data_IF_537862855089
#
_entry.id   IF_537862855089
#
_cell.length_a   1.000
_cell.length_b   1.000
_cell.length_c   1.000
_cell.angle_alpha   90.00
_cell.angle_beta   90.00
_cell.angle_gamma   90.00
#
_symmetry.space_group_name_H-M   'P 1'
#
loop_
_entity.id
_entity.type
_entity.pdbx_description
1 polymer ?
#
# COMPACT_ATOMS: atom_id res chain seq x y z
N UNK A 1 14.47 -19.78 -8.41
CA UNK A 1 14.04 -18.68 -7.50
C UNK A 1 13.60 -17.18 -8.04
N UNK A 2 14.51 -16.55 -8.72
CA UNK A 2 14.49 -15.23 -9.34
C UNK A 2 13.38 -14.86 -10.36
N UNK A 3 12.87 -15.85 -10.82
CA UNK A 3 11.89 -15.52 -11.78
C UNK A 3 10.39 -16.07 -11.14
N UNK A 4 10.08 -16.79 -10.25
CA UNK A 4 9.42 -16.91 -9.56
C UNK A 4 8.87 -15.90 -8.85
N UNK A 5 10.11 -14.99 -8.22
CA UNK A 5 9.98 -13.37 -7.48
C UNK A 5 9.22 -12.44 -8.76
N UNK A 6 9.87 -12.45 -9.49
CA UNK A 6 9.66 -11.36 -10.97
C UNK A 6 7.67 -11.63 -11.19
N UNK A 7 7.25 -13.09 -11.40
CA UNK A 7 6.55 -13.47 -11.47
C UNK A 7 5.54 -12.96 -10.85
N UNK A 8 5.62 -13.24 -9.52
CA UNK A 8 5.04 -12.67 -8.40
C UNK A 8 4.81 -11.24 -8.05
N UNK A 9 6.24 -10.21 -8.58
CA UNK A 9 5.55 -9.16 -8.43
C UNK A 9 4.49 -8.95 -9.51
N UNK A 10 4.68 -9.50 -10.92
CA UNK A 10 4.16 -8.87 -11.99
C UNK A 10 2.79 -9.10 -11.77
N UNK A 11 2.13 -10.02 -11.10
CA UNK A 11 0.80 -10.64 -10.19
C UNK A 11 0.49 -9.75 -9.23
N UNK A 12 1.00 -9.77 -8.31
CA UNK A 12 0.78 -8.34 -7.06
C UNK A 12 0.18 -7.34 -7.60
N UNK A 13 1.05 -6.78 -8.97
CA UNK A 13 1.34 -5.39 -9.35
C UNK A 13 -0.46 -5.43 -10.21
N UNK A 14 -0.67 -6.36 -10.72
CA UNK A 14 -2.33 -6.62 -11.49
C UNK A 14 -3.46 -6.75 -10.95
N UNK A 15 -2.69 -7.26 -9.60
CA UNK A 15 -3.81 -7.72 -8.52
C UNK A 15 -4.27 -6.55 -7.81
N UNK A 16 -3.29 -5.94 -7.06
CA UNK A 16 -3.40 -4.35 -6.56
C UNK A 16 -4.29 -3.11 -7.65
N UNK A 17 -3.73 -3.44 -8.74
CA UNK A 17 -4.40 -2.69 -9.65
C UNK A 17 -5.58 -2.72 -10.06
N UNK A 18 -6.20 -4.38 -10.32
CA UNK A 18 -7.41 -4.42 -9.72
C UNK A 18 -8.41 -4.07 -8.64
N UNK A 19 -7.88 -4.65 -7.92
CA UNK A 19 -8.42 -4.40 -6.42
C UNK A 19 -8.76 -2.99 -6.08
N UNK A 20 -7.98 -2.27 -7.00
CA UNK A 20 -8.28 -0.52 -6.88
C UNK A 20 -9.35 -0.10 -7.57
N UNK A 21 -9.46 -0.81 -8.54
CA UNK A 21 -11.08 -0.60 -9.45
C UNK A 21 -12.15 -1.56 -9.51
N UNK A 22 -12.44 -2.52 -8.71
CA UNK A 22 -12.92 -3.92 -8.87
C UNK A 22 -14.70 -3.21 -7.79
N UNK A 23 -15.45 -3.69 -8.05
CA UNK A 23 -16.95 -3.71 -7.54
C UNK A 23 -17.08 -4.43 -7.33
N UNK A 24 -18.26 -4.99 -5.97
CA UNK A 24 -19.24 -6.39 -6.12
C UNK A 24 -17.92 -7.49 -5.72
N UNK A 25 -18.51 -8.66 -6.33
CA UNK A 25 -18.15 -9.99 -6.64
C UNK A 25 -16.70 -9.71 -7.15
N UNK A 26 -16.34 -9.32 -8.09
CA UNK A 26 -15.05 -8.96 -8.69
C UNK A 26 -13.85 -8.97 -8.15
N UNK A 27 -13.90 -8.03 -6.58
CA UNK A 27 -13.06 -7.97 -5.45
C UNK A 27 -12.88 -9.03 -5.21
N UNK A 28 -12.97 -10.26 -4.88
CA UNK A 28 -12.73 -11.66 -5.11
C UNK A 28 -11.65 -12.39 -5.82
N UNK A 29 -12.09 -11.97 -6.97
CA UNK A 29 -11.07 -12.02 -8.32
C UNK A 29 -9.80 -11.24 -7.99
N UNK A 30 -10.14 -10.30 -7.75
CA UNK A 30 -8.60 -9.51 -7.35
C UNK A 30 -8.03 -9.83 -6.41
N UNK A 31 -9.13 -9.72 -5.33
CA UNK A 31 -7.89 -10.50 -3.98
C UNK A 31 -7.26 -11.30 -4.13
N UNK A 32 -7.73 -12.45 -5.12
CA UNK A 32 -7.01 -14.13 -5.28
C UNK A 32 -5.70 -13.70 -5.95
N UNK A 33 -5.78 -12.82 -7.05
CA UNK A 33 -4.73 -12.57 -7.79
C UNK A 33 -3.67 -12.07 -7.13
N UNK A 34 -3.88 -10.87 -6.75
CA UNK A 34 -3.52 -10.45 -5.32
C UNK A 34 -2.60 -11.41 -4.28
N UNK A 35 -3.28 -11.91 -3.95
CA UNK A 35 -3.07 -13.58 -2.98
C UNK A 35 -1.83 -14.18 -3.98
N UNK A 36 -2.35 -14.80 -4.69
CA UNK A 36 -1.39 -15.90 -5.55
C UNK A 36 0.16 -14.86 -5.60
N UNK A 37 0.14 -13.57 -6.17
CA UNK A 37 1.21 -12.43 -6.31
C UNK A 37 2.38 -12.87 -4.65
N UNK A 38 1.64 -12.24 -3.81
CA UNK A 38 1.94 -12.03 -2.34
C UNK A 38 2.68 -13.58 -1.77
N UNK A 39 1.94 -14.69 -1.92
CA UNK A 39 2.34 -15.65 -1.21
C UNK A 39 3.90 -16.46 -1.67
N UNK A 40 4.32 -15.95 -2.57
CA UNK A 40 6.28 -15.90 -3.21
C UNK A 40 6.78 -15.23 -2.49
N UNK A 41 6.66 -13.84 -2.25
CA UNK A 41 7.81 -13.26 -1.97
C UNK A 41 8.49 -13.62 -0.49
N UNK A 42 8.17 -13.75 0.32
CA UNK A 42 9.08 -13.86 1.84
C UNK A 42 9.07 -15.40 2.00
N UNK A 43 8.93 -16.30 0.98
CA UNK A 43 9.66 -18.07 1.39
C UNK A 43 10.60 -17.94 0.34
N UNK A 44 10.45 -17.48 -0.72
CA UNK A 44 11.06 -17.28 -1.97
C UNK A 44 12.44 -16.17 -1.16
N UNK A 45 12.22 -15.16 -1.18
CA UNK A 45 13.42 -14.26 -0.93
C UNK A 45 14.45 -15.14 0.55
N UNK A 46 13.87 -15.34 1.26
CA UNK A 46 14.76 -16.17 2.45
C UNK A 46 15.53 -17.27 1.77
N UNK A 47 14.93 -18.15 1.06
CA UNK A 47 15.38 -19.34 0.12
C UNK A 47 16.61 -19.05 -0.40
N UNK A 48 16.57 -18.00 -1.58
CA UNK A 48 17.61 -16.94 -1.80
C UNK A 48 18.79 -16.93 -1.22
N UNK A 49 18.58 -15.82 0.14
CA UNK A 49 19.62 -15.58 0.97
C UNK A 49 19.93 -16.97 1.52
N UNK A 50 19.29 -17.78 1.94
CA UNK A 50 19.85 -19.09 2.25
C UNK A 50 20.71 -19.70 1.39
N UNK A 51 20.62 -19.42 -0.19
CA UNK A 51 21.30 -19.83 -1.03
C UNK A 51 22.89 -19.44 -1.05
N UNK A 52 22.53 -17.87 -0.96
CA UNK A 52 23.82 -17.15 -1.32
C UNK A 52 24.67 -16.58 -0.30
N UNK A 53 24.27 -16.87 0.78
CA UNK A 53 24.64 -16.59 1.90
C UNK A 53 24.54 -17.64 3.16
N UNK A 54 25.09 -18.95 2.58
CA UNK A 54 25.24 -20.39 3.76
C UNK A 54 25.98 -20.29 4.64
N UNK A 55 27.03 -19.43 4.75
CA UNK A 55 27.81 -19.59 5.84
C UNK A 55 27.51 -18.42 7.15
N UNK A 56 26.21 -17.70 7.00
CA UNK A 56 25.75 -17.33 8.13
C UNK A 56 24.43 -18.00 8.59
N UNK A 57 24.05 -18.75 7.93
CA UNK A 57 23.04 -20.03 8.21
C UNK A 57 21.92 -19.19 8.95
N UNK A 58 21.40 -19.84 10.19
CA UNK A 58 20.18 -19.70 11.29
C UNK A 58 20.58 -18.08 11.08
N UNK A 59 21.57 -17.43 11.64
CA UNK A 59 21.56 -16.09 12.26
C UNK A 59 21.48 -15.11 11.02
N UNK A 60 21.24 -15.09 10.06
CA UNK A 60 21.50 -14.48 8.78
C UNK A 60 19.96 -14.77 8.11
N UNK A 61 19.11 -15.71 8.44
CA UNK A 61 18.21 -15.76 8.11
C UNK A 61 17.07 -15.24 8.71
N UNK A 62 17.65 -15.29 10.45
CA UNK A 62 16.62 -14.50 11.68
C UNK A 62 17.13 -13.31 11.74
N UNK A 63 18.07 -12.36 11.09
CA UNK A 63 18.70 -10.84 11.12
C UNK A 63 17.69 -10.44 9.78
N UNK A 64 18.08 -11.47 8.54
CA UNK A 64 17.02 -10.54 7.53
C UNK A 64 16.18 -10.89 7.38
N UNK A 65 15.54 -11.83 7.86
CA UNK A 65 13.56 -11.73 8.35
C UNK A 65 13.07 -11.01 9.80
N UNK A 66 13.79 -11.06 10.63
CA UNK A 66 13.55 -9.64 11.80
C UNK A 66 13.22 -8.24 11.23
N UNK A 67 14.52 -7.80 10.33
CA UNK A 67 14.78 -6.24 10.12
C UNK A 67 13.39 -6.10 8.97
N UNK A 68 13.08 -7.70 8.50
CA UNK A 68 12.39 -7.51 7.38
C UNK A 68 10.54 -6.68 8.04
N UNK A 69 10.64 -7.48 9.03
CA UNK A 69 9.13 -7.50 9.89
C UNK A 69 9.15 -5.95 10.40
N UNK A 70 10.32 -5.73 11.11
CA UNK A 70 10.69 -4.41 11.86
C UNK A 70 10.28 -2.77 11.05
N UNK A 71 10.92 -3.23 9.77
CA UNK A 71 10.52 -2.32 8.30
C UNK A 71 8.86 -2.16 8.14
N UNK A 72 8.12 -3.31 7.98
CA UNK A 72 6.88 -3.28 7.61
C UNK A 72 6.11 -2.86 8.75
N UNK A 73 6.62 -3.14 9.89
CA UNK A 73 5.77 -2.15 11.29
C UNK A 73 5.95 -0.90 11.25
N UNK A 74 7.08 -0.21 11.72
CA UNK A 74 8.01 0.92 11.86
C UNK A 74 7.64 2.14 10.30
N UNK A 75 7.46 1.20 9.58
CA UNK A 75 7.37 1.97 7.57
C UNK A 75 6.38 1.91 7.04
N UNK A 76 6.00 0.70 6.71
CA UNK A 76 4.76 0.13 5.98
C UNK A 76 3.94 0.66 6.21
N UNK A 77 3.21 0.21 7.71
CA UNK A 77 1.96 0.77 8.05
C UNK A 77 1.76 2.07 8.09
N UNK A 78 2.46 3.04 8.73
CA UNK A 78 2.21 4.23 8.54
C UNK A 78 2.40 4.67 7.15
N UNK A 79 2.90 4.19 6.25
CA UNK A 79 2.81 4.60 4.60
C UNK A 79 1.56 4.28 3.43
N UNK A 80 1.34 3.01 4.04
CA UNK A 80 -0.29 2.98 3.32
C UNK A 80 -1.31 3.51 4.32
N UNK A 81 -0.95 3.63 5.51
CA UNK A 81 -1.78 4.88 5.84
C UNK A 81 -2.27 6.12 5.43
N UNK A 82 -0.69 6.76 4.90
CA UNK A 82 -0.92 7.97 4.56
C UNK A 82 -1.35 8.12 3.34
N UNK A 83 -1.11 6.68 2.52
CA UNK A 83 -1.98 6.40 1.15
C UNK A 83 -3.24 6.81 1.24
N UNK A 84 -4.07 5.73 1.88
CA UNK A 84 -4.96 5.77 2.59
C UNK A 84 -6.10 7.47 2.80
N UNK A 85 -5.23 7.98 3.74
CA UNK A 85 -5.57 9.02 4.02
C UNK A 85 -6.07 10.61 2.91
N UNK A 86 -4.75 10.65 2.13
CA UNK A 86 -4.41 11.11 1.08
C UNK A 86 -5.38 10.70 -0.14
N UNK A 87 -5.42 9.77 -0.18
CA UNK A 87 -6.94 9.28 -1.19
C UNK A 87 -8.10 9.43 -0.84
N UNK A 88 -8.47 9.43 0.77
CA UNK A 88 -9.75 9.81 1.30
C UNK A 88 -10.24 11.38 0.52
N UNK A 89 -8.89 12.05 1.30
CA UNK A 89 -9.28 13.73 1.33
C UNK A 89 -9.19 13.70 -0.12
N UNK A 90 -8.65 13.56 -1.40
CA UNK A 90 -8.72 13.51 -2.40
C UNK A 90 -9.82 13.38 -2.78
N UNK A 91 -10.70 11.98 -2.85
CA UNK A 91 -12.43 11.86 -3.10
C UNK A 91 -13.65 12.49 -2.48
N UNK A 92 -13.09 13.22 -1.18
CA UNK A 92 -13.58 13.68 -0.46
C UNK A 92 -14.08 15.40 -1.14
N UNK A 93 -13.01 16.12 -1.22
CA UNK A 93 -12.67 17.34 -2.35
C UNK A 93 -12.76 17.22 -3.54
N UNK A 94 -12.58 16.42 -4.17
CA UNK A 94 -13.49 16.22 -5.84
C UNK A 94 -14.82 16.43 -6.32
N UNK A 95 -15.70 16.00 -4.61
CA UNK A 95 -16.92 15.01 -5.03
C UNK A 95 -17.54 16.70 -5.38
N UNK A 96 -18.15 16.74 -6.13
CA UNK A 96 -19.20 17.69 -6.34
C UNK A 96 -20.36 17.22 -5.41
N UNK A 97 -20.79 16.24 -5.67
CA UNK A 97 -22.27 15.31 -4.87
C UNK A 97 -22.05 16.31 -3.31
N UNK A 98 -20.67 16.46 -2.79
CA UNK A 98 -20.75 16.61 -1.32
C UNK A 98 -20.49 17.76 -1.54
N UNK A 99 -19.89 19.04 -2.47
CA UNK A 99 -20.19 20.09 -2.39
C UNK A 99 -21.07 21.22 -2.55
N UNK A 100 -22.23 20.12 -3.37
CA UNK A 100 -23.78 20.68 -3.41
C UNK A 100 -24.54 20.66 -1.96
N UNK A 101 -24.05 19.64 -1.55
CA UNK A 101 -24.45 19.07 -0.15
C UNK A 101 -24.22 19.60 1.52
N UNK A 102 -22.66 20.16 1.06
CA UNK A 102 -21.64 20.15 2.39
C UNK A 102 -22.50 21.98 2.46
N UNK A 103 -22.18 22.25 4.21
CA UNK A 103 -22.84 24.00 4.25
C UNK A 103 -21.70 24.70 3.49
N UNK A 104 -21.84 25.93 3.66
CA UNK A 104 -21.25 27.06 2.77
C UNK A 104 -19.49 27.05 3.86
N UNK A 105 -19.87 26.94 4.71
CA UNK A 105 -18.40 26.75 5.74
C UNK A 105 -17.23 25.63 6.02
N UNK A 106 -17.93 24.56 4.99
CA UNK A 106 -17.32 23.74 4.29
C UNK A 106 -16.53 23.71 2.65
N UNK A 107 -17.24 25.12 2.21
CA UNK A 107 -16.54 25.53 0.85
C UNK A 107 -15.71 26.58 0.83
N UNK A 108 -14.18 26.54 0.08
CA UNK A 108 -14.12 27.55 -0.21
C UNK A 108 -14.05 27.52 -1.92
N UNK A 109 -14.05 28.76 -2.47
CA UNK A 109 -14.28 28.98 -3.67
C UNK A 109 -15.18 28.06 -4.36
N UNK A 110 -15.88 27.42 -3.88
CA UNK A 110 -17.32 26.08 -4.39
C UNK A 110 -16.37 25.22 -4.37
N UNK A 111 -15.32 24.08 -3.76
CA UNK A 111 -15.40 23.46 -3.49
C UNK A 111 -14.93 22.79 -1.79
N UNK A 112 -15.01 21.75 -1.72
CA UNK A 112 -15.02 21.16 -0.34
C UNK A 112 -13.49 21.35 0.42
N UNK A 113 -13.30 22.39 1.29
CA UNK A 113 -12.69 22.60 2.31
C UNK A 113 -12.55 22.14 3.58
N UNK A 114 -11.91 20.95 3.88
CA UNK A 114 -11.78 20.05 5.26
C UNK A 114 -11.21 20.27 5.93
N UNK A 115 -11.41 20.15 7.11
CA UNK A 115 -10.49 20.79 8.29
C UNK A 115 -9.59 19.25 8.34
N UNK A 116 -8.28 19.78 7.76
CA UNK A 116 -7.08 18.76 7.74
C UNK A 116 -6.00 18.78 9.37
N UNK A 117 -5.78 17.82 9.64
CA UNK A 117 -5.37 17.42 11.04
C UNK A 117 -3.95 16.94 10.42
N UNK A 118 -2.78 17.86 10.79
CA UNK A 118 -1.49 17.05 10.45
C UNK A 118 -1.24 15.82 11.75
N UNK A 119 -0.89 14.57 11.01
CA UNK A 119 -0.39 14.08 11.78
C UNK A 119 1.36 13.25 11.58
N UNK A 120 1.87 13.40 12.75
CA UNK A 120 3.06 12.80 12.64
C UNK A 120 3.64 11.24 12.96
N UNK A 121 4.12 10.36 12.53
CA UNK A 121 4.28 9.39 12.85
C UNK A 121 5.45 8.59 13.34
N UNK A 122 5.80 8.68 14.30
CA UNK A 122 7.32 8.10 14.60
C UNK A 122 8.50 9.73 14.13
N UNK A 123 7.85 10.72 14.22
CA UNK A 123 8.61 11.62 13.89
C UNK A 123 9.63 11.99 12.58
N UNK A 124 8.94 10.99 11.69
CA UNK A 124 9.72 10.83 10.56
C UNK A 124 8.57 10.50 9.09
N UNK A 125 7.48 10.53 9.31
CA UNK A 125 6.47 10.45 8.49
C UNK A 125 5.10 11.68 8.73
N UNK A 126 5.09 12.41 7.82
CA UNK A 126 4.04 13.69 8.21
C UNK A 126 2.69 13.01 7.21
N UNK A 127 1.83 13.23 7.33
CA UNK A 127 0.29 12.82 6.69
C UNK A 127 -0.66 13.76 7.19
N UNK A 128 -1.81 14.32 6.48
CA UNK A 128 -2.88 14.34 6.73
C UNK A 128 -4.06 13.63 7.02
N UNK A 129 -4.93 14.12 7.89
CA UNK A 129 -6.00 13.06 8.15
C UNK A 129 -7.57 14.64 7.93
N UNK A 130 -8.34 13.83 7.89
CA UNK A 130 -9.83 14.87 8.00
C UNK A 130 -10.08 14.79 9.46
N UNK A 131 -9.69 15.57 9.69
CA UNK A 131 -10.31 15.70 11.65
C UNK A 131 -12.19 15.97 10.86
N UNK A 132 -12.67 14.32 11.61
CA UNK A 132 -13.83 14.00 11.84
C UNK A 132 -15.06 14.57 12.77
N UNK A 133 -14.29 15.45 13.86
CA UNK A 133 -15.20 15.97 14.88
C UNK A 133 -15.33 17.23 14.34
N UNK A 134 -14.28 17.82 13.79
CA UNK A 134 -14.69 19.29 13.53
C UNK A 134 -15.60 19.43 12.12
N UNK A 135 -15.35 18.62 11.39
CA UNK A 135 -16.27 17.85 9.97
C UNK A 135 -17.64 17.72 10.49
N UNK A 136 -17.89 16.81 11.75
CA UNK A 136 -19.18 16.52 11.91
C UNK A 136 -19.53 17.81 12.70
N UNK A 137 -19.22 18.30 13.65
CA UNK A 137 -19.58 20.02 14.48
C UNK A 137 -19.91 20.88 12.99
N UNK A 138 -19.25 20.83 11.89
CA UNK A 138 -20.00 21.94 10.99
C UNK A 138 -21.10 20.85 10.24
N UNK A 139 -21.36 20.29 10.05
CA UNK A 139 -22.28 19.74 9.51
C UNK A 139 -23.77 19.07 10.36
N UNK A 140 -23.46 19.22 11.48
CA UNK A 140 -24.62 18.52 12.59
C UNK A 140 -25.68 19.28 12.35
N UNK A 141 -26.01 20.91 12.12
CA UNK A 141 -27.07 21.79 11.89
C UNK A 141 -27.61 21.40 10.23
N UNK A 142 -27.40 20.41 9.68
CA UNK A 142 -27.91 20.66 8.12
C UNK A 142 -28.91 19.61 7.91
N UNK A 143 -29.97 20.35 6.97
CA UNK A 143 -30.94 19.54 6.92
C UNK A 143 -30.36 18.08 6.30
N UNK A 144 -29.74 18.20 5.82
CA UNK A 144 -29.07 17.13 4.92
C UNK A 144 -27.96 16.00 5.68
N UNK A 145 -28.21 16.15 6.71
CA UNK A 145 -27.27 15.36 7.70
C UNK A 145 -26.71 14.08 7.50
N UNK A 146 -27.73 13.03 7.58
CA UNK A 146 -27.39 11.52 6.77
C UNK A 146 -27.19 11.33 5.39
N UNK A 147 -27.61 12.22 4.56
CA UNK A 147 -27.14 12.02 3.06
C UNK A 147 -25.83 12.32 3.16
N UNK A 148 -25.34 13.17 3.57
CA UNK A 148 -23.63 13.67 3.93
C UNK A 148 -22.65 12.48 4.58
N UNK A 149 -23.54 12.19 5.73
CA UNK A 149 -22.48 10.76 6.35
C UNK A 149 -22.67 9.70 5.44
N UNK A 150 -23.66 9.36 4.19
CA UNK A 150 -23.52 8.33 3.65
C UNK A 150 -22.41 8.44 2.17
N UNK A 151 -22.40 9.70 1.59
CA UNK A 151 -21.93 10.08 1.12
C UNK A 151 -20.66 10.25 1.13
N UNK A 152 -20.23 10.75 2.31
CA UNK A 152 -18.73 10.55 3.01
C UNK A 152 -18.18 9.06 3.37
N UNK A 153 -19.17 8.50 4.03
CA UNK A 153 -18.35 6.99 4.24
C UNK A 153 -18.38 6.21 2.87
N UNK A 154 -19.24 6.34 1.45
CA UNK A 154 -18.50 5.90 0.56
C UNK A 154 -17.78 6.56 -0.40
N UNK A 155 -16.99 7.81 -0.38
CA UNK A 155 -16.14 8.23 -0.31
C UNK A 155 -14.83 7.77 0.06
N UNK A 156 -14.72 7.87 1.32
CA UNK A 156 -13.84 7.25 2.28
C UNK A 156 -13.67 5.98 1.60
N UNK A 157 -14.87 5.21 1.34
CA UNK A 157 -14.18 3.76 0.76
C UNK A 157 -13.92 3.57 -0.45
N UNK A 158 -14.54 4.21 -1.47
CA UNK A 158 -13.90 4.68 -2.73
C UNK A 158 -12.27 5.41 -2.12
N UNK A 159 -12.13 6.45 -1.79
CA UNK A 159 -10.46 6.57 -1.86
C UNK A 159 -9.55 5.29 -0.84
N UNK A 160 -9.99 4.75 0.08
CA UNK A 160 -8.92 3.54 0.58
C UNK A 160 -8.99 2.70 -0.41
N UNK A 161 -10.02 2.29 -1.32
CA UNK A 161 -9.57 1.25 -2.12
C UNK A 161 -8.90 1.82 -3.54
N UNK A 162 -8.73 3.45 -4.01
CA UNK A 162 -8.06 3.69 -4.34
C UNK A 162 -6.64 3.81 -4.13
N UNK A 163 -6.52 3.78 -2.75
CA UNK A 163 -5.13 4.07 -2.50
C UNK A 163 -4.38 3.15 -2.24
N UNK A 164 -5.13 1.57 -2.98
CA UNK A 164 -4.30 0.72 -3.41
C UNK A 164 -3.20 0.58 -4.36
N UNK A 165 -4.08 1.68 -5.37
CA UNK A 165 -3.33 2.07 -6.57
C UNK A 165 -1.65 2.61 -6.07
N UNK A 166 -1.92 3.33 -5.27
CA UNK A 166 -0.37 3.87 -5.07
C UNK A 166 0.52 2.79 -3.77
N UNK A 167 -0.40 1.77 -3.46
CA UNK A 167 0.46 1.22 -3.01
C UNK A 167 1.31 0.05 -3.83
N UNK A 168 0.86 -0.17 -5.07
CA UNK A 168 1.63 -0.74 -6.45
C UNK A 168 3.20 -0.06 -6.45
N UNK A 169 3.87 0.92 -5.88
CA UNK A 169 4.90 1.42 -5.88
C UNK A 169 5.82 0.01 -5.17
N UNK A 170 5.53 -0.48 -4.29
CA UNK A 170 6.19 -1.53 -3.82
C UNK A 170 6.41 -2.93 -4.26
N UNK A 171 5.66 -3.60 -5.24
CA UNK A 171 5.82 -4.39 -6.17
C UNK A 171 6.72 -4.14 -7.04
N UNK A 172 6.20 -2.46 -7.61
CA UNK A 172 7.35 -2.30 -9.28
C UNK A 172 8.69 -1.89 -8.39
N UNK A 173 9.41 -1.44 -7.43
CA UNK A 173 10.38 -1.53 -6.93
C UNK A 173 10.85 -2.92 -6.75
N UNK A 174 10.19 -3.54 -5.78
CA UNK A 174 10.76 -5.37 -5.75
C UNK A 174 11.25 -5.49 -7.44
N UNK A 175 9.82 -5.93 -8.37
CA UNK A 175 10.02 -6.11 -9.64
C UNK A 175 11.39 -5.11 -10.54
N UNK A 176 11.89 -4.25 -10.01
CA UNK A 176 13.47 -3.83 -10.32
C UNK A 176 14.28 -4.35 -10.33
N UNK A 177 14.21 -4.21 -8.69
CA UNK A 177 15.08 -5.16 -8.00
C UNK A 177 15.52 -6.75 -8.35
N UNK A 178 14.50 -7.04 -8.51
CA UNK A 178 14.83 -8.51 -8.74
C UNK A 178 14.92 -9.03 -10.69
N UNK A 179 14.49 -7.74 -11.51
CA UNK A 179 15.12 -7.65 -12.64
C UNK A 179 16.85 -7.35 -12.79
N UNK A 180 17.01 -6.96 -11.87
CA UNK A 180 18.51 -6.49 -11.62
C UNK A 180 18.97 -7.77 -11.12
N UNK A 181 18.79 -8.31 -10.10
CA UNK A 181 19.63 -9.56 -9.90
C UNK A 181 19.22 -10.65 -10.63
N UNK A 182 18.72 -10.98 -11.07
CA UNK A 182 18.37 -11.70 -12.80
C UNK A 182 19.63 -11.34 -13.56
N UNK A 183 19.71 -10.05 -13.95
CA UNK A 183 20.79 -9.53 -14.98
C UNK A 183 22.21 -9.57 -14.06
N UNK A 184 22.42 -9.37 -13.15
CA UNK A 184 23.76 -9.91 -12.22
C UNK A 184 24.21 -10.89 -12.17
N UNK A 185 23.36 -12.17 -11.96
CA UNK A 185 23.71 -13.40 -11.81
C UNK A 185 23.88 -13.84 -13.41
N UNK A 186 23.14 -13.55 -14.67
CA UNK A 186 23.09 -13.51 -15.85
C UNK A 186 24.71 -12.99 -16.22
N UNK A 187 25.49 -11.95 -15.81
CA UNK A 187 26.68 -11.62 -16.27
C UNK A 187 27.56 -12.65 -15.57
N UNK A 188 27.26 -13.62 -14.43
CA UNK A 188 27.99 -14.19 -13.52
C UNK A 188 28.16 -15.66 -13.97
N UNK A 189 27.69 -16.03 -15.14
CA UNK A 189 27.06 -17.45 -15.72
C UNK A 189 25.85 -18.01 -14.83
N UNK A 190 24.84 -17.42 -14.76
CA UNK A 190 23.98 -17.69 -14.00
C UNK A 190 23.71 -17.74 -12.52
N UNK A 191 22.55 -17.75 -12.14
CA UNK A 191 22.05 -17.94 -10.64
C UNK A 191 22.51 -19.42 -10.03
N UNK A 192 23.34 -19.39 -9.29
CA UNK A 192 23.89 -20.64 -8.42
C UNK A 192 23.77 -21.11 -6.88
N UNK A 193 23.17 -21.77 -6.80
CA UNK A 193 23.81 -22.17 -4.80
C UNK A 193 25.39 -21.53 -4.64
N UNK A 194 25.85 -21.33 -3.11
CA UNK A 194 27.15 -21.01 -2.95
C UNK A 194 27.07 -22.33 -2.25
N UNK A 195 27.98 -23.14 -2.45
CA UNK A 195 28.10 -24.52 -1.98
C UNK A 195 29.73 -23.74 -0.73
N UNK A 196 29.41 -24.42 0.38
CA UNK A 196 30.65 -24.12 1.60
C UNK A 196 31.55 -25.93 1.04
N UNK A 197 32.98 -25.44 0.66
CA UNK A 197 33.87 -26.44 1.15
C UNK A 197 33.84 -26.90 2.25
N UNK A 198 34.15 -27.99 2.76
CA UNK A 198 34.21 -28.65 3.87
C UNK A 198 35.80 -28.74 3.48
N UNK A 199 36.45 -27.66 4.90
CA UNK A 199 38.04 -27.46 5.71
C UNK A 199 37.84 -28.58 6.91
#
# INVERSE_FOLDING_TARGET
PLALLVISSVLAIFGLYFLSISTGWYIFVAATLYGLGKTFFWPTTLGVVAEQTPRGGALTLNAVSGIGMLTVGMLGAPIIGAFQSNSQIEQLQASQELALAAPKTLLTDGQVDLPLRDETIYSIIDFQTVDMEEFQGAVENTDNLQEINTLVADLKTKGTQRALAKVIIFPMIMLACYLILIFYFRTKGGYKPVVLEKN
#
